data_IF_180239932726
#
_entry.id   IF_180239932726
#
_cell.length_a   1.000
_cell.length_b   1.000
_cell.length_c   1.000
_cell.angle_alpha   90.00
_cell.angle_beta   90.00
_cell.angle_gamma   90.00
#
_symmetry.space_group_name_H-M   'P 1'
#
loop_
_entity.id
_entity.type
_entity.pdbx_description
1 polymer ?
#
# COMPACT_ATOMS: atom_id res chain seq x y z
N UNK A 1 50.24 10.83 17.38
CA UNK A 1 49.46 10.02 16.20
C UNK A 1 48.28 11.24 16.77
N UNK A 2 48.29 12.13 15.38
CA UNK A 2 47.47 13.23 15.91
C UNK A 2 45.85 13.52 15.60
N UNK A 3 44.79 13.97 16.57
CA UNK A 3 43.92 13.55 16.79
C UNK A 3 42.97 14.04 15.93
N UNK A 4 43.33 14.40 15.30
CA UNK A 4 42.87 15.91 13.77
C UNK A 4 42.59 14.83 12.60
N UNK A 5 43.70 13.93 12.85
CA UNK A 5 43.86 13.11 11.79
C UNK A 5 43.18 11.83 11.47
N UNK A 6 42.48 11.30 12.63
CA UNK A 6 41.62 10.22 13.01
C UNK A 6 40.42 10.66 12.53
N UNK A 7 40.12 11.90 13.06
CA UNK A 7 38.78 12.76 12.98
C UNK A 7 38.31 12.94 11.32
N UNK A 8 39.71 13.64 10.39
CA UNK A 8 39.64 13.57 9.30
C UNK A 8 39.01 12.12 8.50
N UNK A 9 39.88 11.26 8.83
CA UNK A 9 39.84 9.82 8.24
C UNK A 9 38.55 9.10 8.34
N UNK A 10 37.85 9.30 9.79
CA UNK A 10 36.23 8.93 10.01
C UNK A 10 35.14 9.81 9.12
N UNK A 11 35.45 10.50 9.11
CA UNK A 11 34.20 11.62 8.33
C UNK A 11 34.78 11.44 6.80
N UNK A 12 35.82 10.74 6.33
CA UNK A 12 36.05 10.62 4.97
C UNK A 12 35.19 9.59 4.63
N UNK A 13 34.72 8.09 5.61
CA UNK A 13 34.59 7.12 5.41
C UNK A 13 32.57 7.24 5.87
N UNK A 14 32.56 8.37 6.29
CA UNK A 14 30.67 8.39 6.52
C UNK A 14 30.32 9.20 5.42
N UNK A 15 31.03 9.80 4.44
CA UNK A 15 30.70 10.25 3.26
C UNK A 15 30.80 9.53 2.03
N UNK A 16 31.58 8.92 2.35
CA UNK A 16 31.17 7.57 1.64
C UNK A 16 30.30 6.60 0.82
N UNK A 17 28.96 7.44 1.08
CA UNK A 17 27.87 6.62 1.14
C UNK A 17 27.17 7.59 0.13
N UNK A 18 26.89 7.55 -1.27
CA UNK A 18 26.15 7.30 -1.80
C UNK A 18 26.05 6.91 -3.59
N UNK A 19 25.22 6.25 -3.94
CA UNK A 19 24.95 5.07 -5.39
C UNK A 19 26.00 4.30 -5.67
N UNK A 20 25.32 3.01 -5.63
CA UNK A 20 25.44 1.85 -5.82
C UNK A 20 24.71 2.13 -7.92
N UNK A 21 26.03 2.63 -8.71
CA UNK A 21 25.63 3.15 -10.38
C UNK A 21 25.18 1.96 -10.49
N UNK A 22 23.72 1.44 -10.50
CA UNK A 22 23.05 0.70 -10.94
C UNK A 22 22.74 0.75 -12.27
N UNK A 23 23.97 1.14 -13.04
CA UNK A 23 23.69 1.37 -14.52
C UNK A 23 23.71 0.26 -15.04
N UNK A 24 22.49 -1.01 -14.87
CA UNK A 24 22.33 -1.89 -15.45
C UNK A 24 21.57 -1.93 -17.30
N UNK A 25 23.20 -2.13 -17.71
CA UNK A 25 22.59 -1.97 -19.77
C UNK A 25 21.44 -3.06 -19.74
N UNK A 26 20.55 -2.43 -20.06
CA UNK A 26 19.04 -3.20 -20.68
C UNK A 26 19.93 -3.66 -21.72
N UNK A 27 19.42 -5.03 -22.63
CA UNK A 27 19.68 -5.30 -24.02
C UNK A 27 18.17 -5.54 -24.82
N UNK A 28 17.79 -5.12 -25.94
CA UNK A 28 16.98 -5.25 -26.83
C UNK A 28 17.50 -6.75 -27.61
N UNK A 29 16.43 -7.57 -27.72
CA UNK A 29 16.16 -8.40 -28.48
C UNK A 29 15.03 -8.27 -29.41
N UNK A 30 15.70 -8.15 -31.07
CA UNK A 30 14.84 -8.25 -32.12
C UNK A 30 13.91 -9.38 -32.30
N UNK A 31 12.61 -9.28 -32.51
CA UNK A 31 11.85 -10.49 -33.22
C UNK A 31 12.34 -10.66 -34.48
N UNK A 32 12.21 -11.87 -34.26
CA UNK A 32 12.24 -12.65 -35.88
C UNK A 32 11.04 -11.80 -36.64
N UNK A 33 11.19 -11.52 -38.15
CA UNK A 33 10.67 -10.51 -39.29
C UNK A 33 10.97 -11.43 -40.10
N UNK A 34 9.43 -12.70 -40.67
CA UNK A 34 9.79 -13.20 -41.83
C UNK A 34 9.51 -12.51 -43.48
N UNK A 35 9.88 -12.59 -43.87
CA UNK A 35 9.61 -11.95 -45.83
C UNK A 35 9.07 -12.64 -46.24
N UNK A 36 8.18 -12.26 -47.52
CA UNK A 36 7.48 -13.24 -48.04
C UNK A 36 8.16 -13.63 -49.24
N UNK A 37 9.35 -13.65 -49.54
CA UNK A 37 10.44 -13.69 -50.53
C UNK A 37 11.50 -14.97 -49.46
N UNK A 38 11.78 -15.99 -50.27
CA UNK A 38 12.33 -17.37 -50.19
C UNK A 38 13.55 -17.19 -49.36
N UNK A 39 14.23 -16.00 -48.93
CA UNK A 39 15.70 -16.21 -48.31
C UNK A 39 15.69 -15.80 -46.58
N UNK A 40 15.73 -16.04 -46.16
CA UNK A 40 15.84 -15.91 -44.15
C UNK A 40 16.85 -14.87 -44.16
N UNK A 41 16.19 -14.03 -44.14
CA UNK A 41 17.23 -12.33 -43.58
C UNK A 41 17.64 -12.61 -42.26
N UNK A 42 18.99 -12.59 -41.91
CA UNK A 42 19.65 -12.59 -40.64
C UNK A 42 19.60 -11.43 -40.44
N UNK A 43 18.55 -10.22 -39.60
CA UNK A 43 19.47 -9.09 -39.38
C UNK A 43 20.23 -9.19 -37.96
N UNK A 44 21.42 -8.80 -37.88
CA UNK A 44 22.14 -8.97 -36.37
C UNK A 44 21.64 -7.10 -36.16
N UNK A 45 21.20 -7.32 -35.60
CA UNK A 45 20.51 -5.84 -34.74
C UNK A 45 22.45 -5.21 -33.83
N UNK A 46 22.52 -4.11 -34.55
CA UNK A 46 23.66 -3.63 -34.00
C UNK A 46 23.29 -3.38 -32.03
N UNK A 47 23.81 -4.31 -31.57
CA UNK A 47 24.06 -4.23 -29.94
C UNK A 47 24.50 -2.92 -29.66
N UNK A 48 23.73 -1.90 -29.27
CA UNK A 48 24.32 -0.37 -28.91
C UNK A 48 23.46 -0.24 -27.29
N UNK A 49 24.44 0.11 -26.48
CA UNK A 49 24.62 0.23 -25.13
C UNK A 49 23.61 1.59 -25.31
N UNK A 50 22.31 1.49 -24.91
CA UNK A 50 21.53 2.47 -24.61
C UNK A 50 21.16 3.02 -23.12
N UNK A 51 21.69 4.32 -22.68
CA UNK A 51 21.01 4.24 -21.22
C UNK A 51 19.40 3.77 -21.08
N UNK A 52 19.13 3.73 -20.11
CA UNK A 52 18.08 3.55 -19.55
C UNK A 52 17.26 4.68 -19.79
N UNK A 53 15.98 4.60 -20.06
CA UNK A 53 15.01 5.99 -20.64
C UNK A 53 14.73 6.66 -19.42
N UNK A 54 15.41 7.65 -19.57
CA UNK A 54 15.04 8.57 -18.35
C UNK A 54 13.90 9.50 -18.35
N UNK A 55 13.08 8.70 -17.88
CA UNK A 55 11.71 9.35 -17.95
C UNK A 55 11.44 10.46 -16.94
N UNK A 56 10.79 11.76 -17.27
CA UNK A 56 10.39 12.83 -16.28
C UNK A 56 9.37 12.56 -15.81
N UNK A 57 8.85 11.72 -14.94
CA UNK A 57 7.89 11.68 -14.46
C UNK A 57 7.80 12.47 -12.92
N UNK A 58 6.69 13.08 -12.88
CA UNK A 58 6.70 13.88 -11.56
C UNK A 58 6.67 12.96 -10.65
N UNK A 59 7.66 12.94 -9.68
CA UNK A 59 7.55 12.28 -8.21
C UNK A 59 6.89 12.81 -7.30
N UNK A 60 5.52 12.02 -6.73
CA UNK A 60 4.86 12.83 -5.71
C UNK A 60 6.24 13.21 -4.56
N UNK A 61 5.78 14.68 -4.60
CA UNK A 61 6.37 14.65 -3.62
C UNK A 61 5.99 14.44 -1.71
N UNK A 62 5.04 13.46 -1.69
CA UNK A 62 4.40 12.89 -0.56
C UNK A 62 4.46 11.62 -0.91
N UNK A 63 4.10 10.47 -0.08
CA UNK A 63 3.39 9.33 -0.30
C UNK A 63 1.75 9.86 -0.97
N UNK A 64 1.41 8.54 -2.12
CA UNK A 64 0.27 8.78 -2.18
C UNK A 64 -0.57 6.93 -2.00
N UNK A 65 -1.55 7.73 -1.13
CA UNK A 65 -2.39 6.28 -1.28
C UNK A 65 -3.32 5.88 -2.20
N UNK A 66 -3.32 4.89 -2.77
CA UNK A 66 -3.79 4.66 -4.42
C UNK A 66 -4.46 3.15 -3.82
N UNK A 67 -5.72 2.90 -4.78
CA UNK A 67 -6.16 1.14 -4.49
C UNK A 67 -5.05 0.05 -4.39
N UNK A 68 -4.23 0.10 -4.48
CA UNK A 68 -2.99 -1.04 -4.58
C UNK A 68 -2.56 -0.75 -3.20
N UNK A 69 -2.23 0.22 -2.37
CA UNK A 69 -2.17 0.22 -1.09
C UNK A 69 -2.92 -0.84 -0.39
N UNK A 70 -3.95 -0.85 -0.85
CA UNK A 70 -4.90 -2.05 0.23
C UNK A 70 -5.28 -3.14 -0.22
N UNK A 71 -4.09 -3.90 -1.13
CA UNK A 71 -4.05 -5.50 -1.69
C UNK A 71 -3.96 -6.20 -0.17
N UNK A 72 -3.93 -7.12 -0.52
CA UNK A 72 -4.08 -8.28 0.85
C UNK A 72 -2.56 -8.15 1.04
N UNK A 73 -2.22 -8.69 2.59
CA UNK A 73 -1.05 -8.38 3.22
C UNK A 73 -0.53 -10.05 3.41
N UNK A 74 -1.54 -11.24 2.84
CA UNK A 74 -0.69 -12.50 3.26
C UNK A 74 0.84 -12.60 3.18
N UNK A 75 1.36 -13.68 4.10
CA UNK A 75 2.66 -13.87 3.59
C UNK A 75 3.12 -15.35 3.57
N UNK A 76 2.38 -16.06 2.84
CA UNK A 76 2.72 -17.23 2.30
C UNK A 76 3.03 -18.65 3.65
N UNK A 77 2.69 -18.00 4.74
CA UNK A 77 2.73 -19.19 5.71
C UNK A 77 1.59 -20.23 5.99
N UNK A 78 2.09 -21.05 7.00
CA UNK A 78 1.00 -22.21 6.87
C UNK A 78 0.48 -22.29 8.50
N UNK A 79 -0.73 -22.95 8.91
CA UNK A 79 -1.25 -23.37 10.10
C UNK A 79 -1.31 -24.57 10.54
N UNK A 80 -1.15 -25.15 11.29
CA UNK A 80 -1.51 -26.86 11.55
C UNK A 80 -2.40 -26.75 12.64
N UNK A 81 -3.66 -27.43 12.44
CA UNK A 81 -4.44 -27.16 13.13
C UNK A 81 -4.54 -28.96 13.51
N UNK A 82 -5.77 -29.39 14.61
CA UNK A 82 -5.92 -31.12 15.03
C UNK A 82 -6.41 -31.29 13.49
N UNK A 83 -7.09 -31.20 12.76
CA UNK A 83 -7.90 -31.60 11.82
C UNK A 83 -7.16 -31.39 10.25
N UNK A 84 -6.57 -30.11 10.35
CA UNK A 84 -6.29 -29.93 9.06
C UNK A 84 -4.58 -28.65 8.86
N UNK A 85 -4.38 -28.52 7.72
CA UNK A 85 -3.02 -27.96 7.25
C UNK A 85 -4.01 -26.47 6.43
N UNK A 86 -3.74 -25.20 7.56
CA UNK A 86 -4.40 -23.88 6.84
C UNK A 86 -3.69 -23.13 6.28
N UNK A 87 -3.65 -22.76 4.51
CA UNK A 87 -2.49 -21.89 4.12
C UNK A 87 -3.07 -20.61 4.09
N UNK A 88 -1.83 -19.90 3.94
CA UNK A 88 -2.24 -18.47 3.46
C UNK A 88 -1.72 -18.36 2.20
N UNK A 89 -2.33 -16.90 1.61
CA UNK A 89 -2.08 -16.34 0.35
C UNK A 89 -0.69 -15.93 0.10
N UNK A 90 -0.24 -15.60 -0.94
CA UNK A 90 0.67 -14.47 -1.31
C UNK A 90 0.45 -13.12 -1.79
N UNK A 91 0.16 -12.47 -0.78
CA UNK A 91 -0.41 -10.88 -0.64
C UNK A 91 0.45 -10.18 -2.38
N UNK A 92 1.40 -10.43 -2.40
CA UNK A 92 2.00 -9.64 -3.26
C UNK A 92 1.90 -9.98 -4.84
N UNK A 93 1.60 -11.71 -5.07
CA UNK A 93 0.67 -12.24 -5.98
C UNK A 93 -0.36 -11.77 -6.14
N UNK A 94 -1.41 -11.42 -5.34
CA UNK A 94 -2.63 -10.61 -5.72
C UNK A 94 -2.74 -9.26 -6.51
N UNK A 95 -1.67 -8.28 -6.29
CA UNK A 95 -1.19 -7.09 -7.21
C UNK A 95 -1.67 -7.37 -8.75
N UNK A 96 -0.86 -8.88 -9.14
CA UNK A 96 -1.17 -9.00 -10.88
C UNK A 96 -2.73 -9.57 -10.75
N UNK A 97 -3.12 -9.18 -9.70
CA UNK A 97 -5.02 -9.83 -9.87
C UNK A 97 -5.61 -8.34 -9.86
N UNK A 98 -7.13 -8.08 -10.32
CA UNK A 98 -8.28 -7.24 -9.91
C UNK A 98 -8.55 -7.35 -9.08
N UNK A 99 -8.52 -6.62 -7.92
CA UNK A 99 -9.15 -6.57 -6.75
C UNK A 99 -10.34 -5.53 -6.42
N UNK A 100 -11.37 -5.58 -5.86
CA UNK A 100 -12.40 -4.55 -5.92
C UNK A 100 -11.99 -4.00 -4.19
N UNK A 101 -11.64 -1.95 -4.11
CA UNK A 101 -11.82 -1.62 -3.33
C UNK A 101 -12.71 -0.36 -3.00
N UNK A 102 -13.45 -0.53 -2.57
CA UNK A 102 -14.91 0.82 -2.07
C UNK A 102 -14.01 2.27 -2.49
N UNK A 103 -14.47 3.17 -3.36
CA UNK A 103 -13.50 4.53 -4.01
C UNK A 103 -13.12 5.95 -2.30
N UNK A 104 -14.71 5.05 -1.77
CA UNK A 104 -14.74 6.24 -0.37
C UNK A 104 -13.78 5.61 0.51
N UNK A 105 -13.30 4.10 0.74
CA UNK A 105 -12.11 4.04 2.10
C UNK A 105 -10.86 4.79 1.52
N UNK A 106 -10.10 4.74 0.23
CA UNK A 106 -9.61 5.25 -0.11
C UNK A 106 -9.44 6.77 0.08
N UNK A 107 -10.42 7.57 -0.32
CA UNK A 107 -11.11 8.67 -0.46
C UNK A 107 -10.48 9.41 1.58
N UNK A 108 -11.20 7.95 2.11
CA UNK A 108 -10.88 8.08 3.84
C UNK A 108 -9.75 8.76 3.91
N UNK A 109 -8.92 7.64 3.65
CA UNK A 109 -7.52 6.98 3.83
C UNK A 109 -6.63 8.27 3.13
N UNK A 110 -7.04 8.60 2.06
CA UNK A 110 -6.38 10.17 2.04
C UNK A 110 -6.42 11.16 2.27
N UNK A 111 -7.52 11.35 2.78
CA UNK A 111 -7.32 12.66 3.69
C UNK A 111 -7.11 12.48 4.97
N UNK A 112 -7.62 11.18 5.59
CA UNK A 112 -6.54 11.09 6.95
C UNK A 112 -5.00 11.18 6.28
N UNK A 113 -4.54 10.52 5.78
CA UNK A 113 -3.22 10.60 5.83
C UNK A 113 -2.32 11.79 5.14
N UNK A 114 -3.18 12.92 4.56
CA UNK A 114 -2.98 14.15 4.56
C UNK A 114 -2.82 14.72 6.16
N UNK A 115 -3.14 14.66 7.06
CA UNK A 115 -3.21 15.06 7.98
C UNK A 115 -2.13 14.26 9.52
N UNK A 116 -2.21 12.87 9.12
CA UNK A 116 -1.62 12.05 9.93
C UNK A 116 -1.68 11.32 9.12
N UNK A 117 0.36 11.02 8.95
CA UNK A 117 0.81 9.89 8.08
C UNK A 117 0.08 8.14 8.70
N UNK A 118 -0.13 7.84 7.96
CA UNK A 118 -0.85 6.89 8.13
C UNK A 118 0.14 5.22 7.13
N UNK A 119 0.06 4.09 7.47
CA UNK A 119 0.34 3.21 7.22
C UNK A 119 -0.51 2.05 6.52
N UNK A 120 -1.44 1.52 5.91
CA UNK A 120 -2.18 0.45 5.43
C UNK A 120 -1.70 -0.74 6.00
N UNK A 121 -2.09 -1.09 6.93
CA UNK A 121 -2.37 -2.36 7.36
C UNK A 121 -2.66 -3.81 7.06
N UNK A 122 -3.68 -4.06 6.49
CA UNK A 122 -4.73 -4.75 6.10
C UNK A 122 -5.72 -3.42 5.17
N UNK A 123 -6.02 -4.59 3.44
CA UNK A 123 -7.06 -3.38 3.20
C UNK A 123 -7.90 -4.70 2.43
N UNK A 124 -8.32 -5.29 1.20
CA UNK A 124 -8.87 -6.20 0.43
C UNK A 124 -8.26 -7.48 1.34
N UNK A 125 -8.66 -8.23 1.69
CA UNK A 125 -8.63 -9.29 2.58
C UNK A 125 -9.00 -10.75 1.65
N UNK A 126 -8.18 -11.71 0.80
CA UNK A 126 -8.61 -12.43 0.03
C UNK A 126 -9.49 -14.00 0.89
N UNK A 127 -9.74 -14.50 0.25
CA UNK A 127 -10.86 -15.62 1.04
C UNK A 127 -10.26 -16.71 1.79
N UNK A 128 -8.64 -16.99 1.11
CA UNK A 128 -7.53 -17.90 1.72
C UNK A 128 -7.10 -16.97 2.86
N UNK A 129 -6.76 -16.26 3.04
CA UNK A 129 -6.53 -15.20 4.07
C UNK A 129 -7.04 -14.91 4.56
N UNK A 130 -8.07 -14.60 4.93
CA UNK A 130 -9.12 -14.47 5.72
C UNK A 130 -9.51 -15.74 6.77
N UNK A 131 -9.40 -17.55 6.19
CA UNK A 131 -9.67 -18.00 6.71
C UNK A 131 -8.38 -18.56 7.11
N UNK A 132 -7.30 -18.16 6.90
CA UNK A 132 -6.18 -18.44 7.96
C UNK A 132 -5.62 -17.39 8.97
N UNK A 133 -6.50 -16.35 8.73
CA UNK A 133 -6.16 -15.38 9.60
C UNK A 133 -7.35 -15.97 11.15
N UNK A 134 -8.68 -16.25 10.49
CA UNK A 134 -9.28 -16.73 11.29
C UNK A 134 -9.32 -17.84 12.03
N UNK A 135 -8.25 -18.82 11.80
CA UNK A 135 -7.55 -19.86 12.23
C UNK A 135 -6.82 -19.66 13.16
N UNK A 136 -5.93 -18.19 12.96
CA UNK A 136 -4.59 -17.95 14.14
C UNK A 136 -5.09 -17.07 15.18
N UNK A 137 -6.83 -17.29 15.39
CA UNK A 137 -7.19 -16.42 16.34
C UNK A 137 -7.22 -14.71 15.99
N UNK A 138 -6.73 -14.19 14.91
CA UNK A 138 -6.70 -13.02 14.30
C UNK A 138 -8.30 -12.67 13.62
N UNK A 139 -8.44 -11.95 14.91
CA UNK A 139 -10.27 -10.88 14.90
C UNK A 139 -9.90 -10.04 13.40
N UNK A 140 -11.30 -10.30 12.25
CA UNK A 140 -10.77 -9.23 11.18
C UNK A 140 -12.31 -9.46 10.64
N UNK A 141 -12.57 -8.29 10.33
CA UNK A 141 -13.97 -8.12 10.03
C UNK A 141 -13.88 -8.60 8.28
N UNK A 142 -15.52 -9.22 8.04
CA UNK A 142 -15.54 -9.76 6.81
C UNK A 142 -15.80 -8.62 5.82
N UNK A 143 -15.63 -7.51 6.24
CA UNK A 143 -15.72 -6.72 5.07
C UNK A 143 -14.61 -6.34 4.36
N UNK A 144 -13.82 -6.64 4.81
CA UNK A 144 -12.16 -6.81 4.19
C UNK A 144 -12.48 -7.32 2.48
N UNK A 145 -12.72 -8.54 2.96
CA UNK A 145 -13.03 -9.45 1.84
C UNK A 145 -14.24 -8.92 0.44
N UNK A 146 -14.56 -8.44 0.99
CA UNK A 146 -15.48 -7.36 0.15
C UNK A 146 -14.96 -5.87 -0.37
N UNK A 147 -13.82 -5.67 -0.06
CA UNK A 147 -13.10 -4.20 -0.12
C UNK A 147 -13.48 -3.21 0.82
N UNK A 148 -14.54 -3.16 1.55
CA UNK A 148 -15.06 -2.08 2.62
C UNK A 148 -14.66 -2.02 3.12
N UNK A 149 -13.15 -2.13 4.07
CA UNK A 149 -12.89 -2.52 5.10
C UNK A 149 -11.00 -2.35 5.02
N UNK A 150 -10.76 -1.28 6.34
CA UNK A 150 -9.19 -1.19 5.94
C UNK A 150 -8.59 -0.94 7.03
N UNK A 151 -7.61 -1.43 8.10
CA UNK A 151 -7.12 -1.34 8.76
C UNK A 151 -5.68 -0.49 8.34
N UNK A 152 -5.80 0.88 9.60
CA UNK A 152 -4.56 1.93 9.25
C UNK A 152 -3.87 1.97 10.50
N UNK A 153 -2.75 1.68 10.42
CA UNK A 153 -2.01 2.57 11.46
C UNK A 153 -1.35 4.09 11.68
N UNK A 154 -1.16 4.45 12.75
CA UNK A 154 -0.86 5.71 12.89
C UNK A 154 0.41 5.79 13.38
N UNK A 155 1.04 7.15 13.66
CA UNK A 155 2.52 7.45 14.68
C UNK A 155 1.41 7.88 16.00
N UNK A 156 0.70 8.00 15.93
CA UNK A 156 -0.22 9.02 17.29
C UNK A 156 -1.42 8.30 17.13
N UNK A 157 -2.22 8.25 18.84
CA UNK A 157 -2.95 8.05 18.93
C UNK A 157 -4.20 8.91 18.06
N UNK A 158 -5.50 8.91 17.32
CA UNK A 158 -6.11 9.81 16.59
C UNK A 158 -7.25 9.58 17.38
N UNK A 159 -8.23 10.48 17.63
CA UNK A 159 -9.74 10.51 18.30
C UNK A 159 -10.26 10.90 17.68
N UNK A 160 -11.59 10.43 17.60
CA UNK A 160 -12.97 10.85 16.82
C UNK A 160 -13.03 12.55 16.63
N UNK A 161 -12.90 12.69 17.78
CA UNK A 161 -13.15 14.66 17.55
C UNK A 161 -11.59 15.50 16.95
N UNK A 162 -10.82 14.54 16.67
CA UNK A 162 -9.70 15.50 15.53
C UNK A 162 -9.95 14.94 14.44
N UNK A 163 -10.88 13.82 13.98
CA UNK A 163 -10.97 13.16 12.62
C UNK A 163 -12.47 13.74 12.22
N UNK A 164 -13.54 14.44 12.98
CA UNK A 164 -14.40 15.33 12.36
C UNK A 164 -14.19 15.90 11.48
N UNK A 165 -13.13 17.27 12.09
CA UNK A 165 -13.18 18.03 10.92
C UNK A 165 -12.86 18.10 10.01
N UNK A 166 -11.76 16.78 9.97
CA UNK A 166 -10.72 16.33 8.47
C UNK A 166 -12.30 15.41 7.03
N UNK A 167 -13.15 14.48 8.45
CA UNK A 167 -13.58 14.23 7.23
C UNK A 167 -15.14 14.78 7.05
N UNK A 168 -15.73 15.98 8.04
CA UNK A 168 -16.38 17.31 7.15
C UNK A 168 -16.30 17.14 5.93
N UNK A 169 -14.87 17.16 5.31
CA UNK A 169 -14.36 18.09 4.31
C UNK A 169 -14.51 17.45 3.05
N UNK A 170 -14.87 15.76 3.37
CA UNK A 170 -15.48 14.42 2.31
C UNK A 170 -16.95 15.15 1.22
N UNK A 171 -17.92 16.15 2.38
CA UNK A 171 -19.04 16.59 1.79
C UNK A 171 -19.01 17.98 1.25
N UNK A 172 -18.26 18.25 1.25
CA UNK A 172 -17.69 20.20 0.90
C UNK A 172 -17.77 19.87 -0.60
N UNK A 173 -19.21 20.18 -0.87
CA UNK A 173 -19.83 20.74 -2.31
C UNK A 173 -21.37 20.79 -2.25
N UNK A 174 -21.78 21.73 -3.71
CA UNK A 174 -22.81 21.80 -3.58
C UNK A 174 -23.85 20.91 -4.78
N UNK A 175 -24.56 20.12 -4.81
CA UNK A 175 -25.75 19.90 -3.43
C UNK A 175 -25.82 18.57 -2.88
N UNK A 176 -24.30 18.58 -1.82
CA UNK A 176 -24.44 16.83 -1.05
C UNK A 176 -25.21 17.47 0.51
N UNK A 177 -25.82 17.28 1.21
CA UNK A 177 -26.35 17.53 2.52
C UNK A 177 -25.24 17.26 3.35
N UNK A 178 -24.74 18.44 3.90
CA UNK A 178 -23.64 17.83 5.27
C UNK A 178 -24.20 17.00 6.24
N UNK A 179 -23.60 15.85 6.21
CA UNK A 179 -23.79 14.74 6.77
C UNK A 179 -23.47 14.73 8.25
N UNK A 180 -24.33 14.27 8.97
CA UNK A 180 -23.96 14.43 10.75
C UNK A 180 -23.17 13.11 11.19
N UNK A 181 -22.08 13.67 11.70
CA UNK A 181 -21.42 12.66 12.32
C UNK A 181 -21.95 12.14 14.11
N UNK A 182 -22.03 11.21 14.43
CA UNK A 182 -21.85 10.67 15.36
C UNK A 182 -20.74 10.07 15.92
N UNK A 183 -20.49 10.60 17.27
CA UNK A 183 -18.83 10.85 18.23
C UNK A 183 -19.28 9.67 19.22
N UNK A 184 -18.25 8.74 19.53
CA UNK A 184 -18.67 8.07 21.08
C UNK A 184 -16.95 8.10 21.04
N UNK A 185 -16.76 7.44 22.11
CA UNK A 185 -15.48 7.73 23.23
C UNK A 185 -14.44 7.26 21.86
N UNK A 186 -14.42 5.97 20.83
CA UNK A 186 -13.74 6.03 20.18
C UNK A 186 -13.87 5.82 18.85
N UNK A 187 -15.35 6.37 18.30
CA UNK A 187 -15.57 5.54 17.24
C UNK A 187 -16.30 6.97 16.33
N UNK A 188 -16.23 7.26 15.07
CA UNK A 188 -16.91 8.25 14.45
C UNK A 188 -17.51 7.69 13.37
N UNK A 189 -18.91 7.91 13.30
CA UNK A 189 -19.72 7.17 11.94
C UNK A 189 -20.44 8.41 11.48
N UNK A 190 -21.23 7.80 10.68
CA UNK A 190 -22.60 8.47 9.63
C UNK A 190 -22.99 7.51 9.07
N UNK A 191 -24.06 7.69 7.83
CA UNK A 191 -24.55 6.63 7.48
C UNK A 191 -23.99 5.99 6.16
N UNK A 192 -22.42 6.92 5.92
CA UNK A 192 -21.75 5.77 4.50
C UNK A 192 -20.71 5.25 5.57
N UNK A 193 -20.15 5.47 6.41
CA UNK A 193 -18.84 4.91 7.49
C UNK A 193 -19.04 4.85 8.72
N UNK A 194 -18.07 3.65 9.54
CA UNK A 194 -17.78 4.13 10.42
C UNK A 194 -16.05 3.80 10.90
N UNK A 195 -15.48 4.70 11.93
CA UNK A 195 -13.77 4.79 11.97
C UNK A 195 -14.01 4.30 13.42
N UNK A 196 -13.07 3.20 13.90
CA UNK A 196 -12.99 2.96 15.43
C UNK A 196 -11.55 3.15 15.54
N UNK A 197 -11.59 4.20 16.43
CA UNK A 197 -9.96 4.64 17.09
C UNK A 197 -9.64 2.99 18.21
N UNK A 198 -8.46 2.57 18.09
CA UNK A 198 -8.04 1.51 18.70
C UNK A 198 -6.80 1.32 18.66
N UNK A 199 -5.98 0.33 19.23
CA UNK A 199 -4.86 -0.38 19.71
C UNK A 199 -4.84 -1.91 19.26
N UNK A 200 -3.49 -2.21 18.22
CA UNK A 200 -3.07 -3.53 17.76
C UNK A 200 -1.55 -3.54 18.26
N UNK A 201 -1.30 -4.37 18.81
CA UNK A 201 -0.19 -4.68 19.55
C UNK A 201 0.81 -3.71 19.74
N UNK A 202 0.01 -3.22 21.12
CA UNK A 202 0.27 -1.74 21.34
C UNK A 202 0.51 -0.39 20.82
N UNK A 203 0.11 -0.13 19.18
CA UNK A 203 0.25 0.71 18.37
C UNK A 203 -1.29 1.10 17.67
N UNK A 204 -1.51 2.41 17.83
CA UNK A 204 -3.09 2.97 17.85
C UNK A 204 -3.38 2.87 16.31
N UNK A 205 -3.94 2.39 15.93
CA UNK A 205 -4.74 2.03 14.49
C UNK A 205 -6.18 2.63 14.64
N UNK A 206 -6.58 2.73 13.12
CA UNK A 206 -8.08 3.22 12.93
C UNK A 206 -8.45 1.87 12.10
N UNK A 207 -9.86 1.37 12.56
CA UNK A 207 -10.05 0.54 11.53
C UNK A 207 -11.51 1.51 10.76
N UNK A 208 -11.34 1.04 9.97
CA UNK A 208 -12.35 1.87 8.73
C UNK A 208 -13.27 0.83 8.11
N UNK A 209 -14.79 1.04 8.37
CA UNK A 209 -15.12 0.29 7.45
C UNK A 209 -16.66 0.92 6.79
N UNK A 210 -16.36 0.90 5.46
CA UNK A 210 -17.77 1.75 4.82
C UNK A 210 -18.75 0.69 4.32
N UNK A 211 -19.97 1.12 5.01
CA UNK A 211 -21.43 0.95 4.71
C UNK A 211 -21.92 0.33 2.90
N UNK A 212 -21.76 -0.49 2.79
CA UNK A 212 -22.53 -1.01 1.26
C UNK A 212 -23.91 -0.70 1.30
N UNK A 213 -24.34 0.18 0.45
CA UNK A 213 -25.72 0.40 0.02
C UNK A 213 -26.39 -0.73 -1.09
#
# INVERSE_FOLDING_TARGET
>A
MNLILLLTLCLSSLLSGCSTDNRQTSYIEAARITTQSSGSLILYPVIEPRSAPTYHWPTPKSPVITNYSFHCHGTSGSLSTEETLVFDCNGIKHLAKPFSIHPLLVTIAQYIHHHFPITIEEGYCCPMHYKFLLTSDTSISEQHCKGLAAIVSTQQPVSPQMLAPILSKLYRGLPLPSKTFTLSHNTIQNEDFIITSTFKKGKPVLVIEVHHE
#
